data_IF_565921901260
#
_entry.id   IF_565921901260
#
_cell.length_a   1.000
_cell.length_b   1.000
_cell.length_c   1.000
_cell.angle_alpha   90.00
_cell.angle_beta   90.00
_cell.angle_gamma   90.00
#
_symmetry.space_group_name_H-M   'P 1'
#
loop_
_entity.id
_entity.type
_entity.pdbx_description
1 polymer ?
#
# COMPACT_ATOMS: atom_id res chain seq x y z
N UNK A 1 56.26 -8.29 3.47
CA UNK A 1 56.88 -7.83 1.93
C UNK A 1 55.45 -7.86 1.02
N UNK A 2 54.81 -6.78 0.93
CA UNK A 2 55.37 -5.02 0.80
C UNK A 2 54.43 -4.54 0.63
N UNK A 3 54.25 -3.09 1.49
CA UNK A 3 53.18 -1.82 1.74
C UNK A 3 53.35 -1.50 -0.08
N UNK A 4 52.07 -1.09 -0.33
CA UNK A 4 51.58 -0.26 -1.52
C UNK A 4 50.92 0.50 -1.39
N UNK A 5 50.89 2.26 -0.74
CA UNK A 5 50.00 2.99 -0.58
C UNK A 5 50.47 3.93 -1.85
N UNK A 6 48.85 4.15 -2.62
CA UNK A 6 49.07 5.32 -3.72
C UNK A 6 47.65 5.28 -3.62
N UNK A 7 47.59 6.87 -3.25
CA UNK A 7 46.48 8.16 -3.31
C UNK A 7 46.33 8.59 -4.73
N UNK A 8 44.71 9.28 -4.76
CA UNK A 8 44.41 9.52 -6.44
C UNK A 8 44.88 10.87 -6.94
N UNK A 9 44.83 10.78 -8.05
CA UNK A 9 44.71 11.99 -8.94
C UNK A 9 43.70 12.85 -9.52
N UNK A 10 44.11 14.19 -9.02
CA UNK A 10 42.79 15.16 -9.33
C UNK A 10 42.94 15.65 -10.32
N UNK A 11 42.17 15.83 -11.60
CA UNK A 11 41.44 15.62 -12.67
C UNK A 11 41.07 17.39 -12.76
N UNK A 12 41.62 18.15 -13.24
CA UNK A 12 41.13 19.66 -13.46
C UNK A 12 39.92 19.97 -13.95
N UNK A 13 39.63 21.25 -13.88
CA UNK A 13 39.03 22.17 -15.07
C UNK A 13 37.37 21.72 -14.95
N UNK A 14 36.51 23.28 -14.77
CA UNK A 14 36.15 23.74 -15.17
C UNK A 14 35.23 25.03 -14.67
N UNK A 15 35.48 25.93 -14.48
CA UNK A 15 35.47 27.20 -13.22
C UNK A 15 34.69 28.10 -14.64
N UNK A 16 33.79 28.16 -14.77
CA UNK A 16 32.36 29.22 -15.49
C UNK A 16 32.24 30.05 -14.26
N UNK A 17 33.06 30.98 -14.29
CA UNK A 17 32.91 32.13 -13.13
C UNK A 17 31.77 32.95 -14.32
N UNK A 18 30.40 33.09 -13.81
CA UNK A 18 29.44 34.01 -14.89
C UNK A 18 29.62 35.95 -14.25
N UNK A 19 30.53 36.16 -15.15
CA UNK A 19 30.14 37.50 -14.83
C UNK A 19 29.24 38.38 -15.06
N UNK A 20 28.08 38.55 -14.46
CA UNK A 20 26.94 39.66 -14.88
C UNK A 20 27.61 40.96 -14.81
N UNK A 21 27.11 41.66 -15.82
CA UNK A 21 27.80 43.40 -16.06
C UNK A 21 26.62 44.10 -14.99
N UNK A 22 27.19 45.01 -14.59
CA UNK A 22 26.06 45.78 -13.20
C UNK A 22 25.20 46.92 -14.15
N UNK A 23 24.00 46.69 -14.98
CA UNK A 23 23.26 47.44 -15.87
C UNK A 23 22.55 48.58 -14.57
N UNK A 24 22.97 49.81 -14.28
CA UNK A 24 22.74 50.46 -13.54
C UNK A 24 20.91 50.78 -14.01
N UNK A 25 20.28 50.99 -12.81
CA UNK A 25 19.07 51.73 -13.33
C UNK A 25 19.12 53.07 -11.97
N UNK A 26 19.29 54.12 -12.20
CA UNK A 26 18.49 55.38 -11.42
C UNK A 26 17.83 55.02 -10.87
N UNK A 27 17.94 55.37 -9.50
CA UNK A 27 17.16 55.79 -7.94
C UNK A 27 17.31 56.96 -7.47
N UNK A 28 16.54 57.94 -7.63
CA UNK A 28 16.46 58.89 -6.98
C UNK A 28 14.78 59.84 -7.20
N UNK A 29 14.29 60.70 -6.16
CA UNK A 29 14.36 60.73 -4.54
C UNK A 29 12.66 60.49 -3.85
N UNK A 30 13.46 60.52 -2.33
CA UNK A 30 12.28 60.61 -1.33
C UNK A 30 11.44 59.39 -0.82
N UNK A 31 11.86 58.83 -0.05
CA UNK A 31 11.43 57.74 1.42
C UNK A 31 12.33 58.21 2.56
N UNK A 32 11.42 59.23 3.47
CA UNK A 32 12.18 59.27 4.91
C UNK A 32 12.52 57.87 5.48
N UNK A 33 14.25 57.28 5.63
CA UNK A 33 14.60 56.28 6.23
C UNK A 33 14.43 56.89 7.82
N UNK A 34 13.62 56.38 8.47
CA UNK A 34 13.59 56.40 10.04
C UNK A 34 14.25 55.47 10.10
N UNK A 35 16.14 54.90 10.64
CA UNK A 35 16.63 53.77 11.01
C UNK A 35 16.14 53.47 12.37
N UNK A 36 14.95 52.56 12.13
CA UNK A 36 15.29 51.43 13.01
C UNK A 36 15.72 49.60 12.65
N UNK A 37 16.73 49.39 13.21
CA UNK A 37 17.17 48.62 13.32
C UNK A 37 16.59 47.14 13.77
N UNK A 38 16.47 46.10 12.20
CA UNK A 38 16.26 45.22 12.32
C UNK A 38 17.46 43.59 13.03
N UNK A 39 17.42 43.80 14.28
CA UNK A 39 17.63 42.58 15.15
C UNK A 39 17.10 41.14 14.75
N UNK A 40 17.52 40.41 14.42
CA UNK A 40 17.18 38.94 13.63
C UNK A 40 16.85 37.67 15.34
N UNK A 41 15.97 38.16 15.69
CA UNK A 41 15.26 37.59 16.73
C UNK A 41 15.15 35.88 15.95
N UNK A 42 15.96 35.35 16.59
CA UNK A 42 15.59 33.90 15.99
C UNK A 42 14.04 32.54 16.51
N UNK A 43 13.39 33.78 17.01
CA UNK A 43 12.52 33.16 17.62
C UNK A 43 10.92 34.25 17.46
N UNK A 44 11.13 34.93 16.38
CA UNK A 44 9.70 35.28 15.42
C UNK A 44 9.16 34.32 14.41
N UNK A 45 7.95 33.67 14.16
CA UNK A 45 7.56 33.27 13.18
C UNK A 45 7.75 33.87 11.96
N UNK A 46 8.42 32.83 11.04
CA UNK A 46 8.94 34.01 9.52
C UNK A 46 7.22 33.74 8.81
N UNK A 47 7.01 35.39 8.97
CA UNK A 47 5.77 35.77 8.36
C UNK A 47 6.12 35.99 6.60
N UNK A 48 5.47 35.75 5.74
CA UNK A 48 5.78 35.21 4.43
C UNK A 48 4.54 36.76 4.16
N UNK A 49 4.73 37.17 3.17
CA UNK A 49 3.36 37.96 2.49
C UNK A 49 2.62 37.32 1.94
N UNK A 50 1.40 37.73 2.46
CA UNK A 50 0.18 36.78 1.82
C UNK A 50 0.63 37.11 0.28
N UNK A 51 1.02 37.95 -0.32
CA UNK A 51 0.81 38.04 -1.91
C UNK A 51 2.31 37.00 -2.55
N UNK A 52 2.91 36.90 -1.95
CA UNK A 52 4.11 35.70 -2.02
C UNK A 52 3.87 34.79 -1.74
N UNK A 53 2.87 34.63 -0.51
CA UNK A 53 2.39 33.11 -0.73
C UNK A 53 1.58 32.25 -2.32
N UNK A 54 0.35 33.42 -2.53
CA UNK A 54 -0.48 33.44 -3.06
C UNK A 54 0.41 33.68 -4.70
N UNK A 55 1.28 34.40 -5.08
CA UNK A 55 2.34 33.75 -6.20
C UNK A 55 2.90 32.55 -6.31
N UNK A 56 3.23 32.15 -4.98
CA UNK A 56 4.18 30.63 -4.96
C UNK A 56 2.81 29.40 -5.19
N UNK A 57 1.87 29.91 -4.71
CA UNK A 57 0.96 28.62 -5.08
C UNK A 57 0.52 28.67 -6.40
N UNK A 58 0.05 30.04 -7.37
CA UNK A 58 -0.37 29.88 -8.41
C UNK A 58 0.50 29.56 -9.45
N UNK A 59 1.90 29.06 -8.71
CA UNK A 59 3.47 28.58 -9.93
C UNK A 59 3.29 27.34 -9.15
N UNK A 60 2.97 26.73 -10.62
CA UNK A 60 2.95 24.94 -11.35
C UNK A 60 4.09 24.54 -11.51
N UNK A 61 5.02 25.47 -12.35
CA UNK A 61 6.61 25.29 -12.10
C UNK A 61 7.52 24.96 -11.13
N UNK A 62 6.88 25.49 -10.02
CA UNK A 62 7.71 25.69 -8.99
C UNK A 62 7.48 24.12 -8.30
N UNK A 63 6.26 23.93 -8.28
CA UNK A 63 5.27 22.95 -7.53
C UNK A 63 5.81 21.50 -8.49
N UNK A 64 5.85 21.41 -9.95
CA UNK A 64 6.31 20.70 -10.23
C UNK A 64 7.56 19.99 -10.14
N UNK A 65 8.58 21.02 -9.94
CA UNK A 65 10.25 20.66 -9.28
C UNK A 65 9.59 19.85 -8.03
N UNK A 66 9.42 20.25 -7.15
CA UNK A 66 9.02 20.07 -5.67
C UNK A 66 8.91 18.71 -5.81
N UNK A 67 7.87 18.49 -6.65
CA UNK A 67 6.99 16.99 -6.48
C UNK A 67 8.06 16.30 -7.39
N UNK A 68 8.71 16.20 -8.14
CA UNK A 68 9.71 15.65 -8.55
C UNK A 68 10.61 14.88 -7.28
N UNK A 69 11.46 16.73 -6.51
CA UNK A 69 12.32 16.11 -5.93
C UNK A 69 11.69 15.29 -4.43
N UNK A 70 10.51 15.41 -4.13
CA UNK A 70 10.00 14.76 -3.19
C UNK A 70 10.01 13.04 -3.79
N UNK A 71 9.56 13.19 -4.87
CA UNK A 71 9.06 11.77 -5.52
C UNK A 71 10.53 10.94 -5.74
N UNK A 72 11.82 11.25 -6.23
CA UNK A 72 13.02 11.28 -6.04
C UNK A 72 13.68 10.28 -4.52
N UNK A 73 13.46 10.83 -3.04
CA UNK A 73 13.28 11.26 -2.03
C UNK A 73 12.83 9.67 -1.44
N UNK A 74 11.42 9.62 -1.93
CA UNK A 74 10.54 8.39 -1.84
C UNK A 74 10.91 7.28 -2.63
N UNK A 75 11.39 7.42 -3.83
CA UNK A 75 12.05 6.27 -4.54
C UNK A 75 13.75 5.81 -4.01
N UNK A 76 14.32 6.58 -3.51
CA UNK A 76 15.66 6.54 -2.47
C UNK A 76 15.32 5.65 -1.25
N UNK A 77 14.34 5.71 -0.53
CA UNK A 77 13.73 5.67 0.74
C UNK A 77 13.31 4.03 0.41
N UNK A 78 12.33 4.52 -0.40
CA UNK A 78 11.91 2.58 -0.73
C UNK A 78 12.67 1.58 -0.98
N UNK A 79 13.77 1.92 -2.50
CA UNK A 79 15.04 1.00 -2.60
C UNK A 79 15.92 0.99 -1.52
N UNK A 80 16.04 1.58 -0.30
CA UNK A 80 16.84 1.81 0.89
C UNK A 80 16.50 0.06 1.90
N UNK A 81 14.94 1.02 1.83
CA UNK A 81 14.29 -0.10 2.54
C UNK A 81 13.79 -1.41 2.14
N UNK A 82 13.97 -1.59 0.89
CA UNK A 82 13.87 -2.76 -0.07
C UNK A 82 15.45 -3.71 0.41
N UNK A 83 16.58 -2.67 0.02
CA UNK A 83 17.50 -3.51 0.40
C UNK A 83 17.81 -4.28 1.67
N UNK A 84 17.28 -3.09 2.53
CA UNK A 84 17.26 -3.80 4.15
C UNK A 84 16.58 -4.83 4.45
N UNK A 85 15.04 -5.17 4.10
CA UNK A 85 14.67 -6.41 3.85
C UNK A 85 15.14 -7.85 2.92
N UNK A 86 15.77 -7.71 2.09
CA UNK A 86 16.58 -8.43 1.15
C UNK A 86 17.77 -9.03 1.97
N UNK A 87 18.32 -7.89 2.50
CA UNK A 87 19.73 -8.65 3.59
C UNK A 87 19.08 -9.50 4.58
N UNK A 88 18.00 -8.99 5.08
CA UNK A 88 17.37 -9.58 6.13
C UNK A 88 16.73 -11.24 5.88
N UNK A 89 16.09 -11.09 4.53
CA UNK A 89 15.19 -12.38 3.99
C UNK A 89 17.11 -13.37 3.64
N UNK A 90 18.14 -12.94 3.18
CA UNK A 90 19.35 -13.71 2.65
C UNK A 90 20.22 -14.43 4.14
N UNK A 91 20.30 -13.29 5.29
CA UNK A 91 20.80 -13.54 6.51
C UNK A 91 19.81 -15.15 6.56
N UNK A 92 18.51 -14.71 7.28
CA UNK A 92 17.34 -15.91 7.07
C UNK A 92 17.53 -17.38 6.30
N UNK A 93 17.89 -17.01 5.06
CA UNK A 93 18.11 -18.10 4.71
C UNK A 93 19.14 -18.91 4.70
N UNK A 94 20.45 -18.16 4.51
CA UNK A 94 21.74 -18.37 4.95
C UNK A 94 22.12 -19.19 6.04
N UNK A 95 21.26 -19.03 7.54
CA UNK A 95 20.94 -19.29 8.71
C UNK A 95 20.26 -20.50 8.52
N UNK A 96 19.15 -20.82 8.13
CA UNK A 96 18.40 -22.19 7.94
C UNK A 96 19.25 -23.18 6.88
N UNK A 97 19.77 -22.59 5.67
CA UNK A 97 20.93 -23.68 5.15
C UNK A 97 21.77 -24.44 5.81
N UNK A 98 22.61 -23.59 6.67
CA UNK A 98 23.30 -23.95 7.73
C UNK A 98 22.50 -25.07 8.25
N UNK A 99 21.66 -24.23 9.17
CA UNK A 99 20.73 -25.05 10.00
C UNK A 99 20.40 -26.57 9.14
N UNK A 100 20.13 -26.58 8.24
CA UNK A 100 19.61 -27.84 7.45
C UNK A 100 21.20 -28.75 7.15
N UNK A 101 22.13 -27.87 7.10
CA UNK A 101 23.80 -29.10 6.71
C UNK A 101 24.11 -29.37 7.85
N UNK A 102 24.12 -28.75 9.50
CA UNK A 102 24.04 -29.27 10.99
C UNK A 102 23.12 -30.77 11.01
N UNK A 103 21.95 -30.83 10.35
CA UNK A 103 21.04 -31.58 10.52
C UNK A 103 21.04 -32.99 9.64
N UNK A 104 21.39 -31.99 8.56
CA UNK A 104 22.11 -33.53 7.70
C UNK A 104 22.88 -34.35 7.98
N UNK A 105 24.30 -33.86 8.32
CA UNK A 105 25.52 -34.41 9.18
C UNK A 105 25.13 -35.43 10.16
N UNK A 106 23.83 -35.44 10.75
CA UNK A 106 23.51 -36.46 11.88
C UNK A 106 22.25 -37.37 11.33
N UNK A 107 22.43 -38.33 10.66
CA UNK A 107 21.31 -39.04 9.96
C UNK A 107 21.29 -40.06 11.47
N UNK A 108 20.18 -40.69 11.65
CA UNK A 108 19.13 -41.57 11.03
C UNK A 108 17.99 -41.56 10.55
N UNK A 109 17.44 -42.31 10.00
CA UNK A 109 16.52 -42.20 8.88
C UNK A 109 14.56 -41.57 9.35
N UNK A 110 14.38 -41.24 8.56
CA UNK A 110 12.76 -40.33 8.21
C UNK A 110 12.22 -40.56 9.31
N UNK A 111 11.34 -39.47 9.45
CA UNK A 111 10.27 -39.60 9.10
C UNK A 111 9.76 -37.97 8.58
N UNK A 112 9.17 -37.51 7.26
CA UNK A 112 9.15 -36.81 6.05
C UNK A 112 8.03 -36.05 6.85
N UNK A 113 9.12 -34.95 7.13
CA UNK A 113 8.47 -33.63 7.35
C UNK A 113 7.70 -32.85 5.85
N UNK A 114 6.03 -32.63 6.07
CA UNK A 114 5.53 -32.36 4.84
C UNK A 114 6.03 -31.05 5.20
N UNK A 115 6.12 -29.88 4.55
CA UNK A 115 5.91 -28.45 4.00
C UNK A 115 4.88 -27.93 4.35
N UNK A 116 4.12 -27.65 4.81
CA UNK A 116 2.95 -26.85 5.14
C UNK A 116 2.53 -25.83 3.69
N UNK A 117 3.08 -26.41 2.46
CA UNK A 117 2.86 -25.23 1.72
C UNK A 117 0.66 -25.07 1.08
N UNK A 118 0.80 -23.86 2.49
CA UNK A 118 -0.09 -23.10 1.88
C UNK A 118 -0.31 -22.65 0.89
N UNK A 119 -0.84 -22.70 -0.36
CA UNK A 119 -1.39 -22.14 -1.29
C UNK A 119 -1.38 -21.19 -1.14
N UNK A 120 -0.76 -19.97 -1.49
CA UNK A 120 -1.19 -18.93 -1.34
C UNK A 120 -2.21 -18.38 -2.50
N UNK A 121 -3.23 -18.10 -2.40
CA UNK A 121 -3.96 -17.50 -3.81
C UNK A 121 -3.63 -16.67 -4.06
N UNK A 122 -2.72 -16.74 -5.00
CA UNK A 122 -1.62 -15.56 -6.09
C UNK A 122 -0.77 -16.23 -6.91
N UNK A 123 -1.36 -17.14 -7.56
CA UNK A 123 -0.87 -17.42 -9.55
C UNK A 123 -1.63 -16.68 -10.43
N UNK A 124 -1.89 -15.44 -10.20
CA UNK A 124 -2.03 -14.30 -11.46
C UNK A 124 -1.33 -14.16 -11.44
N UNK A 125 -0.12 -14.58 -12.96
CA UNK A 125 0.49 -13.99 -13.36
C UNK A 125 -0.25 -12.65 -14.41
N UNK A 126 0.23 -11.27 -14.12
CA UNK A 126 -0.90 -10.64 -14.65
C UNK A 126 -0.18 -10.05 -15.94
N UNK A 127 0.76 -10.70 -16.71
CA UNK A 127 1.81 -10.91 -17.70
C UNK A 127 1.34 -11.64 -18.72
N UNK A 128 -0.12 -12.29 -18.79
CA UNK A 128 -0.38 -13.24 -19.31
C UNK A 128 -1.68 -12.34 -20.66
N UNK A 129 -1.35 -12.23 -21.96
CA UNK A 129 -2.16 -11.69 -22.78
C UNK A 129 -3.40 -12.23 -22.53
N UNK A 130 -4.03 -11.09 -21.90
CA UNK A 130 -5.55 -11.26 -21.29
C UNK A 130 -6.09 -11.94 -23.00
N UNK A 131 -6.55 -13.02 -23.53
CA UNK A 131 -7.17 -13.74 -24.46
C UNK A 131 -8.72 -12.73 -24.48
N UNK A 132 -9.48 -12.08 -25.63
CA UNK A 132 -10.58 -10.98 -25.66
C UNK A 132 -11.81 -12.75 -24.99
N UNK A 133 -12.67 -12.77 -24.17
CA UNK A 133 -13.66 -13.06 -24.27
C UNK A 133 -14.37 -13.63 -25.45
N UNK A 134 -14.25 -13.99 -26.46
CA UNK A 134 -15.36 -14.43 -27.61
C UNK A 134 -15.51 -16.10 -27.77
N UNK A 135 -16.83 -16.05 -27.62
CA UNK A 135 -17.73 -17.97 -27.31
C UNK A 135 -17.29 -17.94 -28.37
N UNK A 136 -17.36 -19.46 -29.06
CA UNK A 136 -16.98 -20.08 -30.04
C UNK A 136 -16.82 -21.58 -29.54
N UNK A 137 -18.17 -22.45 -29.17
CA UNK A 137 -18.00 -23.91 -29.59
C UNK A 137 -16.83 -24.65 -29.81
N UNK A 138 -17.60 -25.94 -29.36
CA UNK A 138 -16.72 -27.25 -28.95
C UNK A 138 -16.31 -27.38 -30.30
N UNK A 139 -15.11 -27.41 -30.34
CA UNK A 139 -13.91 -28.54 -31.41
C UNK A 139 -12.95 -29.35 -30.62
N UNK A 140 -13.64 -30.56 -30.74
CA UNK A 140 -12.53 -31.62 -29.87
C UNK A 140 -11.80 -31.94 -31.18
N UNK A 141 -10.21 -31.48 -30.79
CA UNK A 141 -9.21 -31.55 -31.41
C UNK A 141 -8.22 -32.88 -30.46
N UNK A 142 -7.11 -34.17 -31.03
CA UNK A 142 -6.82 -35.09 -30.69
C UNK A 142 -5.82 -34.88 -29.24
N UNK A 143 -5.79 -35.64 -28.30
CA UNK A 143 -4.23 -35.26 -27.87
C UNK A 143 -3.12 -36.00 -28.48
N UNK A 144 -2.05 -35.46 -27.57
CA UNK A 144 -0.35 -35.90 -28.11
C UNK A 144 -0.72 -36.70 -26.78
N UNK A 145 -0.51 -38.47 -26.66
CA UNK A 145 -0.38 -39.10 -25.81
C UNK A 145 1.17 -38.71 -25.68
N UNK A 146 1.47 -38.44 -24.40
CA UNK A 146 2.65 -38.26 -23.60
C UNK A 146 2.52 -38.91 -21.92
N UNK A 147 3.01 -39.98 -21.62
CA UNK A 147 2.84 -40.69 -20.28
C UNK A 147 3.17 -39.80 -19.08
N UNK A 148 2.09 -39.46 -18.35
CA UNK A 148 3.09 -39.43 -16.69
C UNK A 148 2.43 -39.73 -16.01
N UNK A 149 2.66 -40.59 -14.87
CA UNK A 149 2.95 -41.39 -14.12
C UNK A 149 1.16 -41.41 -13.41
N UNK A 150 0.28 -41.83 -13.43
CA UNK A 150 -1.08 -41.93 -12.62
C UNK A 150 -0.18 -42.28 -10.49
N UNK A 151 -0.12 -41.34 -10.24
CA UNK A 151 -0.34 -41.01 -8.74
C UNK A 151 -1.41 -41.02 -7.69
N UNK A 152 -1.99 -41.97 -7.40
CA UNK A 152 -3.23 -42.12 -7.16
C UNK A 152 -3.94 -40.56 -6.37
N UNK A 153 -4.08 -40.19 -6.62
CA UNK A 153 -5.29 -38.85 -5.94
C UNK A 153 -5.78 -39.05 -5.15
N UNK A 154 -5.17 -39.21 -3.60
CA UNK A 154 -5.06 -39.67 -2.14
C UNK A 154 -7.28 -39.18 -1.94
N UNK A 155 -7.57 -40.32 -2.14
CA UNK A 155 -8.78 -40.30 -2.31
C UNK A 155 -9.75 -40.28 -1.15
N UNK A 156 -8.68 -40.50 0.26
CA UNK A 156 -9.12 -41.01 1.51
C UNK A 156 -9.44 -39.48 2.42
N UNK A 157 -9.85 -38.74 1.60
CA UNK A 157 -10.47 -37.02 2.66
C UNK A 157 -11.82 -38.14 3.04
N UNK A 158 -12.46 -38.92 3.37
CA UNK A 158 -12.90 -39.89 4.06
C UNK A 158 -14.74 -38.57 4.49
N UNK A 159 -15.64 -38.82 3.69
CA UNK A 159 -16.62 -37.91 4.09
C UNK A 159 -16.81 -37.52 5.67
N UNK A 160 -16.46 -38.70 6.46
CA UNK A 160 -16.24 -38.09 8.16
C UNK A 160 -15.59 -37.21 8.50
N UNK A 161 -14.05 -37.30 7.58
CA UNK A 161 -13.01 -36.44 7.69
C UNK A 161 -13.65 -34.89 8.11
N UNK A 162 -13.87 -34.67 7.00
CA UNK A 162 -14.72 -33.34 6.31
C UNK A 162 -15.86 -32.80 7.26
N UNK A 163 -16.92 -34.14 7.73
CA UNK A 163 -17.82 -33.21 8.62
C UNK A 163 -16.99 -32.66 10.19
N UNK A 164 -16.20 -33.61 10.43
CA UNK A 164 -15.25 -33.22 11.37
C UNK A 164 -14.78 -32.27 11.83
N UNK A 165 -14.24 -31.53 10.32
CA UNK A 165 -13.16 -30.67 10.36
C UNK A 165 -14.58 -29.33 10.43
N UNK A 166 -15.70 -29.63 9.42
CA UNK A 166 -16.59 -28.63 9.33
C UNK A 166 -17.40 -28.12 10.65
N UNK A 167 -17.36 -29.62 11.56
CA UNK A 167 -17.66 -29.55 12.88
C UNK A 167 -16.96 -28.47 13.82
N UNK A 168 -15.35 -28.76 13.57
CA UNK A 168 -14.63 -28.47 14.45
C UNK A 168 -14.65 -26.78 14.31
N UNK A 169 -14.41 -26.35 12.57
CA UNK A 169 -15.13 -24.82 12.34
C UNK A 169 -15.78 -24.56 12.42
N UNK A 170 -16.96 -24.91 12.79
CA UNK A 170 -18.31 -24.11 13.30
C UNK A 170 -17.92 -23.84 15.12
N UNK A 171 -17.59 -24.55 15.53
CA UNK A 171 -17.28 -24.74 17.19
C UNK A 171 -16.08 -23.34 17.69
N UNK A 172 -15.57 -23.07 16.46
CA UNK A 172 -13.91 -22.31 16.26
C UNK A 172 -14.80 -21.05 16.08
N UNK A 173 -15.72 -21.28 14.91
CA UNK A 173 -16.88 -19.66 14.54
C UNK A 173 -17.87 -19.11 15.39
N UNK A 174 -18.24 -20.05 16.36
CA UNK A 174 -18.79 -19.79 17.32
C UNK A 174 -17.99 -19.03 18.51
N UNK A 175 -17.09 -19.67 18.57
CA UNK A 175 -16.24 -19.10 20.02
C UNK A 175 -15.51 -17.95 19.41
N UNK A 176 -15.94 -17.22 18.30
CA UNK A 176 -15.67 -16.24 18.01
C UNK A 176 -16.55 -15.28 18.36
N UNK A 177 -16.10 -14.12 18.98
CA UNK A 177 -17.50 -13.00 19.12
C UNK A 177 -18.34 -12.87 17.97
N UNK A 178 -19.75 -12.80 18.05
CA UNK A 178 -20.34 -12.59 17.34
C UNK A 178 -20.25 -11.38 17.03
N UNK A 179 -20.13 -10.46 15.29
CA UNK A 179 -20.03 -9.14 14.95
C UNK A 179 -21.40 -8.91 15.58
N UNK A 180 -21.37 -7.34 16.35
CA UNK A 180 -22.44 -7.20 16.98
C UNK A 180 -23.88 -7.35 16.25
N UNK A 181 -25.10 -8.19 16.08
CA UNK A 181 -26.21 -7.78 15.31
C UNK A 181 -26.38 -6.55 15.35
N UNK A 182 -26.27 -6.14 13.85
CA UNK A 182 -26.86 -5.13 13.72
C UNK A 182 -28.46 -4.80 14.08
N UNK A 183 -28.67 -3.39 14.54
CA UNK A 183 -29.98 -3.26 15.37
C UNK A 183 -30.83 -3.34 14.43
N UNK A 184 -32.06 -3.92 14.60
CA UNK A 184 -33.23 -3.98 13.58
C UNK A 184 -33.61 -3.05 12.67
N UNK A 185 -33.46 -2.01 13.74
CA UNK A 185 -33.77 -0.52 12.94
C UNK A 185 -33.03 -0.02 11.80
N UNK A 186 -32.10 -0.59 12.05
CA UNK A 186 -30.38 0.15 10.58
C UNK A 186 -31.14 -0.90 9.58
N UNK A 187 -31.42 -2.13 10.19
CA UNK A 187 -31.79 -2.91 8.76
C UNK A 187 -32.92 -2.92 8.00
N UNK A 188 -33.97 -2.47 8.81
CA UNK A 188 -35.14 -2.13 8.24
C UNK A 188 -35.26 -0.94 7.48
N UNK A 189 -34.24 0.29 8.17
CA UNK A 189 -34.32 2.02 7.29
C UNK A 189 -32.92 1.67 6.03
N UNK A 190 -32.37 0.65 6.13
CA UNK A 190 -31.52 -0.10 5.15
C UNK A 190 -32.52 -0.15 3.62
N UNK A 191 -33.35 -1.64 4.12
CA UNK A 191 -34.29 -1.70 3.01
C UNK A 191 -35.42 -1.04 2.82
N UNK A 192 -35.79 -0.04 3.36
CA UNK A 192 -36.51 1.02 2.93
C UNK A 192 -35.68 1.70 1.55
N UNK A 193 -34.39 2.04 1.93
CA UNK A 193 -33.93 2.86 0.97
C UNK A 193 -33.51 2.11 -0.08
N UNK A 194 -33.28 0.77 -0.12
CA UNK A 194 -33.34 -0.45 -1.01
C UNK A 194 -34.42 -0.61 -1.74
N UNK A 195 -35.34 -0.01 -1.03
CA UNK A 195 -36.72 -0.53 -1.72
C UNK A 195 -37.06 0.99 -2.79
N UNK A 196 -37.14 1.90 -2.41
CA UNK A 196 -36.94 2.98 -2.94
C UNK A 196 -36.36 3.02 -4.23
N UNK A 197 -34.84 2.79 -4.14
CA UNK A 197 -33.75 3.56 -4.76
C UNK A 197 -34.21 2.01 -6.46
N UNK A 198 -34.96 0.81 -5.76
CA UNK A 198 -35.20 -0.01 -6.83
C UNK A 198 -36.41 -0.06 -7.76
N UNK A 199 -37.59 0.87 -6.90
CA UNK A 199 -38.61 2.03 -7.38
C UNK A 199 -38.45 2.54 -8.32
N UNK A 200 -37.02 3.46 -7.62
CA UNK A 200 -36.55 4.73 -8.65
C UNK A 200 -35.23 4.85 -8.97
N UNK A 201 -35.05 3.62 -9.91
CA UNK A 201 -33.98 3.28 -10.38
C UNK A 201 -32.85 5.05 -11.00
N UNK A 202 -34.09 5.21 -11.58
CA UNK A 202 -33.49 6.12 -12.82
C UNK A 202 -33.69 7.95 -12.00
N UNK A 203 -34.47 8.08 -11.08
CA UNK A 203 -34.68 8.74 -10.19
C UNK A 203 -33.82 8.90 -8.34
N UNK A 204 -32.76 8.83 -8.07
CA UNK A 204 -32.56 8.31 -7.05
C UNK A 204 -32.93 9.89 -5.98
N UNK A 205 -33.09 10.86 -7.01
CA UNK A 205 -33.31 12.19 -5.79
C UNK A 205 -35.07 11.85 -5.13
N UNK A 206 -35.56 11.26 -5.82
CA UNK A 206 -37.00 11.04 -5.21
C UNK A 206 -37.48 10.09 -3.70
N UNK A 207 -35.73 9.31 -3.43
CA UNK A 207 -35.49 8.87 -2.11
C UNK A 207 -34.76 9.33 -1.06
N UNK A 208 -34.84 10.71 -1.50
CA UNK A 208 -34.31 11.24 -0.39
C UNK A 208 -34.07 11.27 1.53
N UNK A 209 -35.79 10.87 1.27
CA UNK A 209 -36.33 10.87 2.74
C UNK A 209 -35.87 9.58 3.53
N UNK A 210 -35.83 8.77 2.86
CA UNK A 210 -35.40 7.15 3.25
C UNK A 210 -34.11 7.40 3.59
N UNK A 211 -33.03 8.12 2.83
CA UNK A 211 -31.90 8.16 2.85
C UNK A 211 -31.10 8.68 4.12
N UNK A 212 -32.60 10.41 4.51
CA UNK A 212 -32.12 10.70 5.73
C UNK A 212 -33.15 9.84 6.96
N UNK A 213 -33.83 9.12 6.88
CA UNK A 213 -34.37 7.80 7.86
C UNK A 213 -33.31 7.10 7.87
N UNK A 214 -32.54 6.58 7.69
CA UNK A 214 -31.30 5.63 7.30
C UNK A 214 -30.07 6.03 8.48
N UNK A 215 -29.52 7.22 7.72
CA UNK A 215 -28.50 8.29 8.54
C UNK A 215 -28.82 8.60 10.00
N UNK A 216 -30.10 9.09 10.24
CA UNK A 216 -30.59 8.75 11.32
C UNK A 216 -30.33 7.80 12.70
N UNK A 217 -31.06 6.54 11.90
CA UNK A 217 -30.85 5.30 12.94
C UNK A 217 -29.04 5.16 12.71
N UNK A 218 -28.03 4.92 11.53
CA UNK A 218 -26.78 4.69 11.97
C UNK A 218 -26.30 5.94 12.81
N UNK A 219 -26.66 7.27 12.97
CA UNK A 219 -26.02 8.28 14.04
C UNK A 219 -26.20 7.79 15.44
N UNK A 220 -27.58 7.42 15.51
CA UNK A 220 -28.17 6.36 16.84
C UNK A 220 -26.70 5.52 17.30
N UNK A 221 -26.91 4.25 16.49
CA UNK A 221 -25.92 2.95 16.74
C UNK A 221 -24.57 4.03 16.89
N UNK A 222 -24.26 4.78 15.84
CA UNK A 222 -22.49 5.58 16.00
C UNK A 222 -22.03 5.80 17.03
N UNK A 223 -23.51 7.01 18.04
CA UNK A 223 -23.60 7.37 19.21
C UNK A 223 -22.71 6.47 20.16
N UNK A 224 -23.59 5.40 20.55
CA UNK A 224 -23.73 4.43 21.45
C UNK A 224 -22.36 3.34 21.36
N UNK A 225 -21.84 3.92 20.34
CA UNK A 225 -20.72 2.82 19.84
C UNK A 225 -19.69 3.79 19.95
N UNK A 226 -19.17 4.76 19.90
CA UNK A 226 -18.45 6.08 20.56
C UNK A 226 -17.84 6.26 21.95
N UNK A 227 -19.75 6.23 22.39
CA UNK A 227 -19.31 6.40 24.10
C UNK A 227 -18.46 4.97 24.06
N UNK A 228 -18.80 3.72 24.15
CA UNK A 228 -18.43 2.70 24.42
C UNK A 228 -16.93 2.42 24.49
N UNK A 229 -16.38 3.38 23.08
CA UNK A 229 -15.07 3.22 22.54
C UNK A 229 -14.62 4.51 23.30
N UNK A 230 -14.59 5.41 23.74
CA UNK A 230 -14.52 6.92 23.90
C UNK A 230 -14.28 6.91 25.42
N UNK A 231 -15.64 6.12 26.11
CA UNK A 231 -16.20 6.53 27.58
C UNK A 231 -15.45 5.55 28.53
#
# INVERSE_FOLDING_TARGET
>A
MGAGSSKPEGSTGSKHVFTRKPYGRSCHPNIKTNPLTSQPNSNAPIQFSSNLVEALQTNTETDSSRAKSLELQIQARVAQELERLREREQQTLAEIEKRLAEVKDSAPAAPSSTPNVTYPAGSLNLDAPRIPFAGREYESTPAPTAAAADQPISRDLSRESVNAEIEQLRAKLEGRRKLVEVDERVEQARNEVVTCLRLHDRRPLDCWKEVEGFKKEVARLEEAFVDRVVG
#
